data_IF_298736030469
#
_entry.id   IF_298736030469
#
_cell.length_a   1.000
_cell.length_b   1.000
_cell.length_c   1.000
_cell.angle_alpha   90.00
_cell.angle_beta   90.00
_cell.angle_gamma   90.00
#
_symmetry.space_group_name_H-M   'P 1'
#
loop_
_entity.id
_entity.type
_entity.pdbx_description
1 polymer ?
#
# COMPACT_ATOMS: atom_id res chain seq x y z
N UNK A 1 -6.88 -10.58 15.65
CA UNK A 1 -5.83 -11.34 16.09
C UNK A 1 -5.93 -12.57 15.57
N UNK A 2 -4.85 -13.46 14.83
CA UNK A 2 -4.23 -14.56 14.37
C UNK A 2 -4.69 -15.72 14.30
N UNK A 3 -5.39 -15.76 16.23
CA UNK A 3 -5.45 -17.30 16.16
C UNK A 3 -7.36 -17.66 16.28
N UNK A 4 -7.96 -16.63 17.00
CA UNK A 4 -8.92 -16.06 16.63
C UNK A 4 -9.47 -15.44 15.22
N UNK A 5 -10.67 -16.24 14.89
CA UNK A 5 -11.50 -15.26 13.57
C UNK A 5 -12.79 -14.49 14.16
N UNK A 6 -12.39 -13.09 14.32
CA UNK A 6 -13.25 -12.68 15.21
C UNK A 6 -14.97 -12.80 14.23
N UNK A 7 -15.82 -12.83 14.26
CA UNK A 7 -17.27 -12.54 13.75
C UNK A 7 -17.27 -10.96 13.52
N UNK A 8 -18.06 -10.10 12.29
CA UNK A 8 -18.31 -8.63 11.97
C UNK A 8 -18.34 -8.08 13.03
N UNK A 9 -19.68 -8.95 14.07
CA UNK A 9 -20.10 -7.88 15.43
C UNK A 9 -19.34 -8.12 16.40
N UNK A 10 -18.38 -8.82 16.77
CA UNK A 10 -17.06 -8.40 17.56
C UNK A 10 -15.99 -7.54 17.03
N UNK A 11 -15.53 -7.55 15.83
CA UNK A 11 -14.97 -6.60 14.96
C UNK A 11 -15.48 -4.73 15.31
N UNK A 12 -16.61 -4.55 15.14
CA UNK A 12 -17.16 -3.95 15.65
C UNK A 12 -17.52 -3.27 17.13
N UNK A 13 -17.82 -4.31 17.89
CA UNK A 13 -17.58 -4.39 19.35
C UNK A 13 -16.45 -4.06 20.21
N UNK A 14 -15.29 -4.55 19.73
CA UNK A 14 -13.87 -4.00 19.63
C UNK A 14 -13.77 -2.32 19.41
N UNK A 15 -14.02 -1.95 18.29
CA UNK A 15 -13.64 -0.69 17.76
C UNK A 15 -14.26 0.41 18.60
N UNK A 16 -15.60 0.09 18.86
CA UNK A 16 -16.90 0.58 19.76
C UNK A 16 -16.15 0.85 21.48
N UNK A 17 -15.71 -0.09 21.84
CA UNK A 17 -14.74 -0.09 23.13
C UNK A 17 -13.50 0.43 23.02
N UNK A 18 -12.44 0.38 22.19
CA UNK A 18 -11.77 1.18 21.56
C UNK A 18 -12.01 2.81 21.67
N UNK A 19 -12.98 3.32 21.05
CA UNK A 19 -13.18 4.38 20.98
C UNK A 19 -13.86 5.26 21.93
N UNK A 20 -14.03 4.49 23.28
CA UNK A 20 -14.56 4.99 24.33
C UNK A 20 -13.46 4.86 25.20
N UNK A 21 -12.01 4.65 25.00
CA UNK A 21 -10.75 4.29 25.87
C UNK A 21 -10.10 5.65 25.04
N UNK A 22 -10.13 6.25 24.03
CA UNK A 22 -9.59 7.02 23.05
C UNK A 22 -10.20 8.16 22.73
N UNK A 23 -8.87 8.96 22.96
CA UNK A 23 -9.75 10.77 22.43
C UNK A 23 -9.33 10.77 20.98
N UNK A 24 -8.26 10.22 20.68
CA UNK A 24 -7.32 10.32 18.94
C UNK A 24 -8.20 9.71 18.70
N UNK A 25 -8.07 9.97 17.20
CA UNK A 25 -9.07 10.03 15.58
C UNK A 25 -8.34 8.24 15.75
N UNK A 26 -8.76 7.39 15.07
CA UNK A 26 -8.26 6.41 14.75
C UNK A 26 -8.68 5.76 13.53
N UNK A 27 -7.70 5.48 13.01
CA UNK A 27 -7.84 4.61 11.44
C UNK A 27 -7.93 2.86 11.07
N UNK A 28 -9.14 2.53 11.19
CA UNK A 28 -9.23 1.01 10.77
C UNK A 28 -8.61 0.77 9.90
N UNK A 29 -7.95 -0.77 9.91
CA UNK A 29 -6.73 -1.31 8.81
C UNK A 29 -7.35 -2.29 8.72
N UNK A 30 -8.10 -2.73 7.50
CA UNK A 30 -8.20 -3.82 6.84
C UNK A 30 -7.35 -4.40 5.93
N UNK A 31 -6.79 -5.63 6.43
CA UNK A 31 -5.15 -6.54 5.67
C UNK A 31 -5.68 -8.07 5.78
N UNK A 32 -6.71 -8.22 5.40
CA UNK A 32 -7.28 -9.96 5.57
C UNK A 32 -5.85 -10.53 5.80
N UNK A 33 -4.98 -10.82 5.07
CA UNK A 33 -3.75 -11.17 4.69
C UNK A 33 -2.61 -11.45 6.47
N UNK A 34 -2.74 -10.11 6.62
CA UNK A 34 -1.80 -10.38 8.02
C UNK A 34 -3.03 -10.23 9.53
N UNK A 35 -3.78 -10.40 9.13
CA UNK A 35 -4.89 -10.45 10.25
C UNK A 35 -5.96 -11.71 10.63
N UNK A 36 -6.17 -12.22 9.23
CA UNK A 36 -7.19 -13.51 9.03
C UNK A 36 -8.25 -12.96 8.88
N UNK A 37 -8.20 -11.32 9.15
CA UNK A 37 -10.24 -11.36 9.11
C UNK A 37 -9.90 -10.26 8.14
N UNK A 38 -11.16 -10.27 7.29
CA UNK A 38 -11.42 -9.65 5.98
C UNK A 38 -12.87 -8.63 7.10
N UNK A 39 -12.77 -6.71 6.64
CA UNK A 39 -13.60 -6.45 7.15
C UNK A 39 -14.34 -6.03 6.19
N UNK A 40 -15.48 -6.57 5.71
CA UNK A 40 -16.17 -6.41 4.21
C UNK A 40 -16.97 -5.19 3.99
N UNK A 41 -17.69 -4.41 3.30
CA UNK A 41 -17.77 -3.14 2.91
C UNK A 41 -19.21 -3.10 3.38
N UNK A 42 -19.66 -4.16 4.42
CA UNK A 42 -21.25 -3.65 5.56
C UNK A 42 -20.51 -3.57 6.84
N UNK A 43 -19.39 -4.05 6.83
CA UNK A 43 -18.65 -3.75 8.22
C UNK A 43 -18.42 -3.06 8.72
N UNK A 44 -17.37 -1.60 7.29
CA UNK A 44 -17.28 -0.95 7.21
C UNK A 44 -18.10 0.10 7.44
N UNK A 45 -19.17 -0.04 6.77
CA UNK A 45 -20.54 1.04 6.89
C UNK A 45 -20.75 1.03 8.58
N UNK A 46 -20.80 -0.31 9.54
CA UNK A 46 -21.33 0.46 11.05
C UNK A 46 -19.59 0.75 11.05
N UNK A 47 -18.29 0.48 11.26
CA UNK A 47 -17.57 1.19 11.71
C UNK A 47 -17.68 2.52 11.53
N UNK A 48 -18.02 3.20 10.45
CA UNK A 48 -17.68 4.50 10.10
C UNK A 48 -18.71 5.14 10.90
N UNK A 49 -19.67 4.36 11.60
CA UNK A 49 -20.74 5.46 12.61
C UNK A 49 -20.20 5.43 14.11
N UNK A 50 -18.57 5.60 14.20
CA UNK A 50 -18.24 5.33 15.76
C UNK A 50 -17.40 6.95 15.06
N UNK A 51 -17.44 7.57 16.54
CA UNK A 51 -17.28 8.96 16.26
C UNK A 51 -15.80 9.49 15.57
N UNK A 52 -15.12 8.83 16.90
CA UNK A 52 -13.88 8.75 16.28
C UNK A 52 -12.99 8.05 15.68
N UNK A 53 -14.01 7.26 14.71
CA UNK A 53 -13.25 6.21 13.41
C UNK A 53 -13.25 7.61 12.32
N UNK A 54 -12.22 7.99 11.71
CA UNK A 54 -12.37 8.83 10.52
C UNK A 54 -11.76 8.43 9.35
N UNK A 55 -11.08 7.33 9.47
CA UNK A 55 -10.35 6.76 8.35
C UNK A 55 -10.65 5.08 8.20
N UNK A 56 -10.29 4.73 6.96
CA UNK A 56 -10.23 3.05 6.93
C UNK A 56 -9.22 2.98 5.77
N UNK A 57 -7.79 1.94 5.92
CA UNK A 57 -7.12 1.43 5.32
C UNK A 57 -7.31 0.05 4.80
N UNK A 58 -8.23 0.59 3.17
CA UNK A 58 -8.41 -0.96 2.75
C UNK A 58 -7.28 -1.64 1.83
N UNK A 59 -6.78 -2.65 2.61
CA UNK A 59 -6.03 -3.37 1.76
C UNK A 59 -5.92 -4.98 1.43
N UNK A 60 -7.82 -5.19 1.05
CA UNK A 60 -8.52 -6.05 0.76
C UNK A 60 -7.99 -6.17 -1.07
N UNK A 61 -7.37 -7.46 -1.03
CA UNK A 61 -6.80 -8.00 -2.35
C UNK A 61 -8.36 -8.12 -3.74
N UNK A 62 -9.45 -8.18 -2.59
CA UNK A 62 -11.03 -8.07 -3.73
C UNK A 62 -11.41 -6.98 -3.96
N UNK A 63 -10.89 -6.59 -5.25
CA UNK A 63 -11.49 -5.07 -6.30
C UNK A 63 -13.06 -4.98 -5.84
N UNK A 64 -14.01 -5.64 -6.25
CA UNK A 64 -15.38 -5.51 -5.87
C UNK A 64 -15.64 -5.10 -4.28
N UNK A 65 -15.06 -5.90 -3.83
CA UNK A 65 -15.38 -5.27 -2.21
C UNK A 65 -14.86 -4.04 -1.82
N UNK A 66 -13.33 -3.32 -2.50
CA UNK A 66 -13.54 -2.63 -1.88
C UNK A 66 -13.66 -1.58 -2.58
N UNK A 67 -14.56 -1.83 -4.15
CA UNK A 67 -15.21 -0.35 -4.38
C UNK A 67 -16.33 -0.25 -3.94
N UNK A 68 -17.53 -1.57 -3.43
CA UNK A 68 -18.58 -1.33 -2.17
C UNK A 68 -18.19 -0.57 -1.05
N UNK A 69 -16.76 -0.56 -0.43
CA UNK A 69 -16.29 -0.38 0.23
C UNK A 69 -16.58 1.55 0.05
N UNK A 70 -15.47 1.88 -0.79
CA UNK A 70 -15.35 3.16 -1.54
C UNK A 70 -17.33 3.93 -1.37
N UNK A 71 -18.01 3.04 -1.84
CA UNK A 71 -19.52 3.65 -2.77
C UNK A 71 -20.19 3.99 -1.26
N UNK A 72 -19.75 2.73 -0.18
CA UNK A 72 -21.12 3.55 0.77
C UNK A 72 -20.60 4.24 2.25
N UNK A 73 -18.77 4.25 2.16
CA UNK A 73 -17.96 4.78 3.21
C UNK A 73 -17.27 6.18 3.29
N UNK A 74 -16.84 6.56 1.73
CA UNK A 74 -16.07 7.41 1.35
C UNK A 74 -16.73 9.09 1.80
N UNK A 75 -18.06 9.05 1.29
CA UNK A 75 -18.60 10.10 2.08
C UNK A 75 -18.84 10.36 3.46
N UNK A 76 -18.61 9.94 4.60
CA UNK A 76 -18.35 9.42 5.63
C UNK A 76 -16.69 9.79 6.33
N UNK A 77 -16.06 9.01 6.02
CA UNK A 77 -14.66 8.67 6.57
C UNK A 77 -13.90 8.43 5.64
N UNK A 78 -12.52 9.00 5.50
CA UNK A 78 -11.53 8.53 4.51
C UNK A 78 -10.58 7.57 4.39
N UNK A 79 -11.34 7.16 3.07
CA UNK A 79 -10.34 5.83 2.67
C UNK A 79 -9.36 5.81 1.86
N UNK A 80 -8.17 4.73 2.61
CA UNK A 80 -7.02 4.75 1.75
C UNK A 80 -6.56 3.14 1.10
N UNK A 81 -6.90 3.32 -0.04
CA UNK A 81 -6.85 1.81 -0.65
C UNK A 81 -5.82 1.94 -1.89
N UNK A 82 -5.05 0.61 -2.22
CA UNK A 82 -4.52 0.86 -3.49
C UNK A 82 -4.78 1.02 -5.02
N UNK A 83 -4.89 2.43 -4.80
CA UNK A 83 -5.44 3.27 -5.98
C UNK A 83 -4.93 3.49 -6.99
N UNK A 84 -3.16 3.64 -6.88
CA UNK A 84 -2.19 4.58 -7.88
C UNK A 84 -2.30 3.46 -9.11
N UNK A 85 -3.08 3.57 -9.91
CA UNK A 85 -3.16 2.63 -11.29
C UNK A 85 -4.37 3.96 -12.19
N UNK A 86 -4.12 3.49 -13.33
CA UNK A 86 -5.42 4.07 -14.23
C UNK A 86 -6.86 4.18 -14.09
N UNK A 87 -7.01 2.52 -13.62
CA UNK A 87 -8.03 2.06 -13.13
C UNK A 87 -8.65 3.06 -11.81
N UNK A 88 -7.78 2.83 -10.83
CA UNK A 88 -7.51 3.72 -9.89
C UNK A 88 -8.05 5.48 -10.17
N UNK A 89 -7.38 5.84 -10.91
CA UNK A 89 -7.69 6.88 -10.95
C UNK A 89 -9.48 7.07 -11.97
N UNK A 90 -9.56 6.45 -12.40
CA UNK A 90 -10.74 6.60 -13.09
C UNK A 90 -12.05 6.07 -11.16
N UNK A 91 -11.70 5.15 -10.75
CA UNK A 91 -12.66 5.10 -9.49
C UNK A 91 -12.56 6.68 -8.61
N UNK A 92 -11.37 7.20 -8.49
CA UNK A 92 -11.11 8.06 -8.02
C UNK A 92 -12.01 9.44 -8.41
N UNK A 93 -12.45 9.30 -9.98
CA UNK A 93 -13.24 10.44 -10.66
C UNK A 93 -14.44 9.82 -10.38
N UNK A 94 -14.74 8.83 -10.47
CA UNK A 94 -15.78 8.19 -10.02
C UNK A 94 -16.96 8.15 -8.95
N UNK A 95 -16.27 7.43 -8.25
CA UNK A 95 -16.78 7.05 -6.96
C UNK A 95 -15.92 8.12 -5.32
N UNK A 96 -14.15 7.55 -5.57
CA UNK A 96 -13.49 8.89 -4.45
C UNK A 96 -12.83 7.66 -4.06
N UNK A 97 -12.04 8.28 -3.18
CA UNK A 97 -11.01 7.53 -2.27
C UNK A 97 -9.63 8.90 -2.30
N UNK A 98 -9.24 8.39 -0.70
CA UNK A 98 -8.63 9.62 -0.30
C UNK A 98 -7.21 9.46 -0.82
N UNK A 99 -6.64 8.09 -0.62
CA UNK A 99 -4.83 8.14 -0.79
C UNK A 99 -4.62 6.95 -0.93
N UNK A 100 -3.08 6.36 -0.52
CA UNK A 100 -3.00 5.41 -0.58
C UNK A 100 -1.70 5.11 0.61
N UNK A 101 -1.45 4.28 1.30
CA UNK A 101 -0.73 4.01 2.55
C UNK A 101 -0.12 2.20 2.15
N UNK A 102 0.81 2.80 1.35
CA UNK A 102 1.91 0.96 1.27
C UNK A 102 2.98 1.28 1.90
N UNK A 103 3.85 0.06 2.06
CA UNK A 103 5.07 -0.10 2.44
C UNK A 103 6.66 0.28 1.56
N UNK A 104 6.36 0.88 0.58
CA UNK A 104 6.93 0.65 -0.48
C UNK A 104 8.04 2.33 -0.48
N UNK A 105 8.74 2.45 0.17
CA UNK A 105 9.33 3.80 0.10
C UNK A 105 9.89 4.66 -0.71
N UNK A 106 10.39 3.48 -1.63
CA UNK A 106 10.98 3.37 -2.78
C UNK A 106 9.87 3.79 -3.92
N UNK A 107 8.93 4.12 -4.04
CA UNK A 107 8.14 4.12 -5.02
C UNK A 107 7.06 5.49 -4.58
N UNK A 108 7.48 6.22 -3.61
CA UNK A 108 6.78 7.19 -2.64
C UNK A 108 6.49 8.38 -3.61
N UNK A 109 7.97 8.42 -4.74
CA UNK A 109 7.51 9.79 -5.54
C UNK A 109 6.79 9.62 -6.57
N UNK A 110 6.44 8.38 -7.02
CA UNK A 110 5.25 7.73 -7.92
C UNK A 110 4.25 8.39 -7.19
N UNK A 111 4.20 7.83 -5.92
CA UNK A 111 2.65 8.04 -5.16
C UNK A 111 2.56 10.07 -5.15
N UNK A 112 3.02 10.29 -4.65
CA UNK A 112 3.09 12.03 -4.47
C UNK A 112 2.57 12.55 -5.65
N UNK A 113 3.62 11.91 -7.38
CA UNK A 113 3.13 12.77 -8.26
C UNK A 113 1.62 12.72 -8.67
N UNK A 114 1.40 11.18 -8.44
CA UNK A 114 0.06 10.61 -8.74
C UNK A 114 -1.21 11.46 -8.15
N UNK A 115 -0.65 11.60 -6.80
CA UNK A 115 -1.89 12.14 -6.07
C UNK A 115 -1.85 13.57 -6.02
N UNK A 116 -1.09 14.24 -6.31
CA UNK A 116 -0.52 15.91 -6.92
C UNK A 116 -0.92 16.22 -7.94
N UNK A 117 -0.88 15.48 -9.02
CA UNK A 117 -1.51 15.32 -10.36
C UNK A 117 -3.32 15.00 -10.39
N UNK A 118 -3.83 14.37 -9.47
CA UNK A 118 -5.39 13.92 -9.47
C UNK A 118 -5.66 15.32 -8.60
N UNK A 119 -4.85 15.47 -7.72
CA UNK A 119 -5.38 17.36 -6.74
C UNK A 119 -5.55 18.24 -7.94
N UNK A 120 -4.88 18.22 -8.67
CA UNK A 120 -4.52 19.85 -9.37
C UNK A 120 -5.26 19.36 -11.36
N UNK A 121 -6.25 18.08 -11.18
CA UNK A 121 -7.24 17.76 -12.10
C UNK A 121 -6.17 17.17 -13.64
N UNK A 122 -5.30 17.09 -13.86
CA UNK A 122 -3.96 16.93 -14.86
C UNK A 122 -3.87 14.94 -14.69
N UNK A 123 -5.02 15.04 -15.11
CA UNK A 123 -5.25 13.47 -15.41
C UNK A 123 -3.95 12.74 -16.31
N UNK A 124 -3.27 13.48 -17.25
CA UNK A 124 -2.35 12.62 -18.03
C UNK A 124 -1.01 12.84 -17.68
N UNK A 125 -0.48 13.65 -16.52
CA UNK A 125 0.32 13.14 -15.34
C UNK A 125 -0.25 12.20 -14.71
N UNK A 126 -0.89 12.05 -14.18
CA UNK A 126 -1.42 11.14 -12.92
C UNK A 126 -1.40 9.95 -13.47
N UNK A 127 -2.19 9.56 -14.94
CA UNK A 127 -1.58 8.25 -15.94
C UNK A 127 -0.44 8.25 -15.54
N UNK A 128 0.37 8.69 -16.30
CA UNK A 128 1.71 8.80 -16.41
C UNK A 128 2.76 8.10 -14.98
N UNK A 129 2.59 9.08 -13.93
CA UNK A 129 2.99 8.45 -12.64
C UNK A 129 2.50 7.16 -12.78
N UNK A 130 1.04 7.16 -12.49
CA UNK A 130 0.12 5.58 -12.36
C UNK A 130 1.03 4.35 -13.20
N UNK A 131 1.64 4.60 -14.33
CA UNK A 131 2.06 3.74 -15.14
C UNK A 131 3.58 3.54 -14.89
N UNK A 132 4.68 4.65 -14.03
CA UNK A 132 5.67 4.30 -13.94
C UNK A 132 5.42 3.48 -12.17
N UNK A 133 4.54 3.57 -11.39
CA UNK A 133 4.26 3.23 -9.70
C UNK A 133 4.35 1.35 -10.69
N UNK A 134 3.20 1.23 -11.39
CA UNK A 134 2.70 -0.55 -11.38
C UNK A 134 3.81 -1.03 -12.42
N UNK A 135 4.62 -0.25 -13.12
CA UNK A 135 5.63 -1.17 -13.85
C UNK A 135 6.71 -1.50 -12.61
N UNK A 136 6.64 -0.71 -11.86
CA UNK A 136 8.00 -1.00 -10.95
C UNK A 136 7.59 -1.69 -9.64
N UNK A 137 6.07 -1.60 -9.25
CA UNK A 137 5.60 -2.67 -8.13
C UNK A 137 5.40 -3.84 -8.86
N UNK A 138 4.79 -4.20 -9.89
CA UNK A 138 4.56 -5.90 -10.36
C UNK A 138 5.78 -6.53 -10.92
N UNK A 139 7.01 -5.87 -10.28
CA UNK A 139 8.32 -6.25 -10.78
C UNK A 139 9.02 -7.07 -9.34
N UNK A 140 8.24 -6.04 -8.50
CA UNK A 140 9.07 -6.08 -7.00
C UNK A 140 7.86 -6.87 -5.98
N UNK A 141 6.63 -6.70 -6.21
CA UNK A 141 5.73 -7.63 -5.48
C UNK A 141 4.10 -8.10 -6.53
N UNK A 142 4.36 -9.69 -5.86
CA UNK A 142 3.12 -10.56 -6.02
C UNK A 142 1.63 -10.22 -6.11
N UNK A 143 0.67 -10.72 -6.91
CA UNK A 143 -0.69 -10.08 -6.41
C UNK A 143 -1.27 -10.56 -4.83
N UNK A 144 -0.18 -11.64 -4.18
CA UNK A 144 -1.08 -11.69 -2.69
C UNK A 144 0.01 -10.69 -2.06
N UNK A 145 0.76 -9.59 -1.78
CA UNK A 145 1.47 -8.80 -1.30
C UNK A 145 2.72 -9.43 -0.59
N UNK A 146 3.52 -10.88 -1.37
CA UNK A 146 4.48 -11.11 -0.63
C UNK A 146 5.69 -10.42 -2.09
N UNK A 147 6.84 -10.19 -0.96
CA UNK A 147 7.93 -9.61 -2.34
C UNK A 147 8.32 -10.89 -3.06
N UNK A 148 8.76 -10.70 -4.29
CA UNK A 148 9.39 -11.07 -5.27
C UNK A 148 11.01 -12.17 -5.39
N UNK A 149 11.22 -10.83 -4.33
CA UNK A 149 13.32 -11.52 -4.01
C UNK A 149 13.08 -11.75 -2.39
N UNK A 150 12.34 -11.91 -1.62
CA UNK A 150 12.20 -12.26 -0.06
C UNK A 150 11.09 -11.76 0.05
N UNK A 151 11.14 -11.90 1.88
CA UNK A 151 10.08 -11.00 2.01
C UNK A 151 9.75 -9.41 1.55
N UNK A 152 8.45 -8.88 1.39
CA UNK A 152 8.83 -7.21 1.08
C UNK A 152 9.53 -6.42 2.04
N UNK A 153 9.36 -6.59 3.48
CA UNK A 153 10.33 -6.16 4.46
C UNK A 153 11.82 -5.77 3.99
N UNK A 154 12.34 -6.99 3.84
CA UNK A 154 13.58 -7.03 3.67
C UNK A 154 14.12 -6.85 2.13
N UNK A 155 12.76 -6.61 0.52
CA UNK A 155 13.55 -5.96 0.06
C UNK A 155 13.24 -4.83 -0.19
N UNK A 156 12.38 -3.91 0.34
CA UNK A 156 12.41 -2.54 0.04
C UNK A 156 13.59 -2.02 1.05
N UNK A 157 13.99 -2.72 1.98
CA UNK A 157 15.32 -2.20 2.67
C UNK A 157 16.39 -2.22 1.84
N UNK A 158 16.20 -3.45 0.78
CA UNK A 158 17.71 -3.65 0.04
C UNK A 158 17.36 -2.88 -0.90
N UNK A 159 16.20 -2.53 -1.79
CA UNK A 159 16.03 -0.87 -2.44
C UNK A 159 16.57 0.16 -2.26
N UNK A 160 15.81 0.54 -0.94
CA UNK A 160 16.77 1.91 -0.32
C UNK A 160 18.34 1.63 -0.16
N UNK A 161 18.77 1.01 0.21
CA UNK A 161 20.07 0.25 0.91
C UNK A 161 21.10 1.07 -1.13
N UNK A 162 20.23 0.45 -2.03
CA UNK A 162 20.97 0.33 -3.69
C UNK A 162 20.65 1.99 -3.78
N UNK A 163 19.62 3.00 -3.52
CA UNK A 163 19.28 3.89 -3.37
C UNK A 163 19.95 4.61 -2.39
N UNK A 164 21.45 4.29 -1.82
CA UNK A 164 21.86 5.19 -0.77
C UNK A 164 21.37 5.64 0.33
N UNK A 165 20.25 5.38 0.88
CA UNK A 165 19.44 5.61 1.84
C UNK A 165 19.63 4.68 2.67
N UNK A 166 19.42 4.67 4.27
CA UNK A 166 19.39 4.70 5.48
C UNK A 166 18.31 3.29 5.50
N UNK A 167 18.28 2.47 4.66
CA UNK A 167 17.46 1.18 4.65
C UNK A 167 17.82 -0.13 6.02
N UNK A 168 18.83 -0.24 5.78
CA UNK A 168 19.60 -1.01 6.89
C UNK A 168 19.12 -2.48 7.03
N UNK A 169 18.95 -3.13 7.93
CA UNK A 169 18.34 -4.58 7.92
C UNK A 169 17.43 -5.10 8.37
N UNK A 170 16.43 -5.91 8.07
CA UNK A 170 15.22 -6.66 8.85
C UNK A 170 15.71 -6.87 10.34
N UNK A 171 14.35 -6.81 11.21
CA UNK A 171 14.70 -7.63 12.22
C UNK A 171 14.60 -8.89 12.26
N UNK A 172 15.46 -9.97 12.85
CA UNK A 172 15.14 -11.25 12.81
C UNK A 172 14.11 -11.57 13.56
N UNK A 173 13.01 -13.06 13.04
CA UNK A 173 13.91 -13.80 12.14
C UNK A 173 13.67 -13.67 10.40
N UNK A 174 13.45 -12.02 9.92
CA UNK A 174 13.11 -12.09 8.61
C UNK A 174 14.91 -11.83 8.26
N UNK A 175 15.38 -12.37 7.23
CA UNK A 175 16.74 -12.07 6.71
C UNK A 175 16.97 -11.41 5.84
N UNK A 176 18.27 -10.81 5.57
CA UNK A 176 18.48 -9.68 4.56
C UNK A 176 18.45 -10.32 3.34
N UNK A 177 17.94 -9.65 1.90
CA UNK A 177 18.43 -10.21 0.67
C UNK A 177 20.08 -10.00 0.19
N UNK A 178 20.64 -11.55 0.44
CA UNK A 178 22.28 -11.49 0.15
C UNK A 178 22.47 -11.98 -0.91
N UNK A 179 21.74 -12.93 -2.00
CA UNK A 179 21.69 -13.31 -3.11
C UNK A 179 21.91 -12.51 -4.11
N UNK A 180 23.50 -12.03 -4.83
CA UNK A 180 24.05 -11.44 -5.81
C UNK A 180 23.24 -11.10 -6.85
N UNK A 181 21.99 -12.03 -7.37
CA UNK A 181 21.27 -11.65 -8.59
C UNK A 181 20.14 -11.16 -7.99
N UNK A 182 19.71 -11.70 -7.13
CA UNK A 182 18.41 -10.88 -6.37
C UNK A 182 18.66 -9.44 -6.03
N UNK A 183 19.88 -8.40 -5.58
CA UNK A 183 20.33 -7.53 -5.48
C UNK A 183 20.64 -6.92 -7.21
N UNK A 184 21.13 -7.99 -7.91
CA UNK A 184 21.38 -7.52 -9.15
C UNK A 184 19.90 -6.60 -10.13
N UNK A 185 19.27 -7.65 -10.12
CA UNK A 185 17.80 -7.66 -10.34
C UNK A 185 17.06 -6.29 -9.39
N UNK A 186 17.35 -6.52 -8.38
CA UNK A 186 16.18 -4.82 -7.81
C UNK A 186 17.42 -4.12 -7.94
N UNK A 187 18.56 -3.85 -8.50
CA UNK A 187 18.98 -2.66 -9.16
C UNK A 187 18.95 -2.31 -10.58
N UNK A 188 18.61 -3.20 -11.12
CA UNK A 188 17.74 -3.16 -12.70
C UNK A 188 16.56 -2.40 -12.50
N UNK A 189 15.76 -2.22 -11.49
CA UNK A 189 14.39 -2.32 -11.50
C UNK A 189 14.14 -0.58 -10.82
N UNK A 190 15.55 -0.66 -10.00
CA UNK A 190 15.54 1.12 -9.59
C UNK A 190 16.03 1.93 -11.16
N UNK A 191 16.87 0.95 -11.68
CA UNK A 191 17.38 2.13 -12.78
C UNK A 191 16.27 1.91 -13.98
N UNK A 192 15.90 0.79 -14.11
CA UNK A 192 14.55 1.17 -15.30
C UNK A 192 13.38 2.01 -14.82
N UNK A 193 13.31 1.94 -13.40
CA UNK A 193 12.49 3.69 -12.98
C UNK A 193 13.22 4.55 -13.06
N UNK A 194 14.12 4.59 -13.14
CA UNK A 194 15.05 6.05 -12.82
C UNK A 194 15.37 6.69 -11.61
N UNK A 195 15.44 5.59 -10.53
CA UNK A 195 15.37 5.81 -9.15
C UNK A 195 17.27 5.64 -8.34
N UNK A 196 17.62 5.39 -9.69
CA UNK A 196 19.45 5.02 -9.57
C UNK A 196 19.69 5.06 -10.35
N UNK A 197 21.12 5.34 -10.87
CA UNK A 197 21.68 5.80 -12.12
C UNK A 197 22.56 4.14 -12.67
N UNK A 198 22.41 4.14 -13.63
CA UNK A 198 23.24 2.73 -14.42
C UNK A 198 24.34 2.29 -13.86
N UNK A 199 24.85 1.25 -13.37
CA UNK A 199 26.44 0.91 -12.58
C UNK A 199 27.16 1.08 -14.06
N UNK A 200 27.72 1.73 -13.98
CA UNK A 200 28.72 1.67 -15.66
C UNK A 200 29.63 0.16 -14.95
N UNK A 201 29.89 -0.65 -15.61
CA UNK A 201 30.45 -1.85 -16.12
C UNK A 201 31.59 -1.46 -16.33
N UNK A 202 32.75 -1.40 -15.45
CA UNK A 202 33.85 -1.32 -15.95
C UNK A 202 34.22 -2.07 -17.39
N UNK A 203 34.52 -1.59 -18.08
CA UNK A 203 34.96 -2.54 -19.33
C UNK A 203 36.13 -3.31 -18.52
N UNK A 204 35.89 -4.01 -18.90
CA UNK A 204 36.97 -5.64 -18.76
C UNK A 204 38.15 -5.08 -19.78
N UNK A 205 39.08 -4.46 -19.14
CA UNK A 205 40.42 -4.12 -19.81
C UNK A 205 40.99 -5.99 -20.10
#
# INVERSE_FOLDING_TARGET
>A
PPYCVPTPREVICYFQDLSEYVDTPIMVYNWARGTNVEIKYDTSVELSKIENVVAIKDSTTDRDQMIKTLEHVSDKVRIFAPLISRLGLAVIRGIGGDGNIDGCPTAASFGSDFYESVSRGDDERAKAAADRYVAMMSRLINPDWSGVYGTAQAQYKACMNIMGQPGGYPRLPLLPIEDPKSLTALQEILTSAGLVEPTVRAKAV
#
